data_IF_885647705413
#
_entry.id   IF_885647705413
#
_cell.length_a   1.000
_cell.length_b   1.000
_cell.length_c   1.000
_cell.angle_alpha   90.00
_cell.angle_beta   90.00
_cell.angle_gamma   90.00
#
_symmetry.space_group_name_H-M   'P 1'
#
loop_
_entity.id
_entity.type
_entity.pdbx_description
1 polymer ?
#
# COMPACT_ATOMS: atom_id res chain seq x y z
N UNK A 1 14.93 -38.35 -74.54
CA UNK A 1 14.72 -36.87 -73.42
C UNK A 1 13.67 -36.51 -72.16
N UNK A 2 14.32 -37.17 -71.02
CA UNK A 2 13.28 -37.65 -70.10
C UNK A 2 13.31 -36.24 -68.90
N UNK A 3 13.06 -35.56 -69.00
CA UNK A 3 13.22 -33.98 -68.00
C UNK A 3 12.54 -34.43 -66.89
N UNK A 4 13.72 -35.24 -65.81
CA UNK A 4 12.96 -35.30 -63.97
C UNK A 4 13.00 -33.89 -63.32
N UNK A 5 11.74 -33.74 -63.12
CA UNK A 5 11.03 -32.46 -62.15
C UNK A 5 11.72 -32.22 -60.56
N UNK A 6 12.42 -32.37 -60.15
CA UNK A 6 12.95 -32.10 -58.64
C UNK A 6 11.67 -31.14 -57.85
N UNK A 7 10.88 -32.09 -57.37
CA UNK A 7 9.84 -31.31 -56.36
C UNK A 7 10.48 -31.16 -55.17
N UNK A 8 10.52 -29.83 -54.90
CA UNK A 8 11.15 -29.38 -53.77
C UNK A 8 10.30 -29.44 -52.63
N UNK A 9 10.08 -30.48 -51.61
CA UNK A 9 9.22 -30.17 -50.37
C UNK A 9 10.10 -29.17 -49.42
N UNK A 10 9.73 -27.90 -49.16
CA UNK A 10 9.39 -27.27 -48.36
C UNK A 10 9.20 -27.44 -47.17
N UNK A 11 10.03 -28.27 -46.27
CA UNK A 11 9.43 -28.74 -44.94
C UNK A 11 9.28 -27.43 -43.88
N UNK A 12 7.84 -26.99 -43.64
CA UNK A 12 7.73 -25.86 -42.91
C UNK A 12 7.52 -26.47 -41.79
N UNK A 13 9.32 -26.19 -40.78
CA UNK A 13 8.72 -26.37 -39.36
C UNK A 13 7.76 -25.33 -38.62
N UNK A 14 7.21 -25.88 -37.53
CA UNK A 14 6.33 -24.97 -36.98
C UNK A 14 7.23 -24.38 -36.01
N UNK A 15 7.28 -22.91 -36.58
CA UNK A 15 7.82 -21.95 -35.11
C UNK A 15 7.45 -22.26 -33.75
N UNK A 16 7.51 -22.92 -32.89
CA UNK A 16 7.12 -23.12 -31.87
C UNK A 16 7.59 -21.81 -31.07
N UNK A 17 6.69 -20.85 -30.73
CA UNK A 17 6.77 -19.70 -29.92
C UNK A 17 6.81 -20.17 -28.53
N UNK A 18 8.39 -20.01 -28.06
CA UNK A 18 8.87 -20.69 -26.48
C UNK A 18 8.18 -19.06 -25.89
N UNK A 19 7.41 -19.46 -24.81
CA UNK A 19 7.17 -18.93 -23.71
C UNK A 19 8.33 -18.49 -22.93
N UNK A 20 8.79 -17.31 -22.69
CA UNK A 20 10.38 -16.83 -21.96
C UNK A 20 9.47 -17.12 -20.58
N UNK A 21 9.86 -17.78 -19.59
CA UNK A 21 10.10 -17.84 -18.52
C UNK A 21 11.20 -17.64 -17.38
N UNK A 22 10.86 -16.73 -16.54
CA UNK A 22 11.60 -15.97 -15.49
C UNK A 22 10.91 -17.30 -14.01
N UNK A 23 12.09 -17.16 -13.19
CA UNK A 23 11.64 -17.72 -11.72
C UNK A 23 12.95 -17.95 -11.12
N UNK A 24 12.99 -17.60 -10.33
CA UNK A 24 14.34 -17.71 -9.16
C UNK A 24 15.17 -19.35 -9.28
N UNK A 25 16.23 -19.11 -9.17
CA UNK A 25 17.21 -20.77 -9.38
C UNK A 25 16.85 -20.89 -7.82
N UNK A 26 16.58 -22.84 -7.72
CA UNK A 26 16.46 -22.94 -5.99
C UNK A 26 17.95 -22.34 -5.52
N UNK A 27 19.01 -22.53 -5.73
CA UNK A 27 19.92 -22.23 -5.14
C UNK A 27 20.35 -20.53 -4.85
N UNK A 28 19.73 -19.90 -5.37
CA UNK A 28 19.61 -18.29 -5.30
C UNK A 28 18.45 -17.40 -4.73
N UNK A 29 17.08 -18.34 -4.55
CA UNK A 29 16.03 -17.92 -4.27
C UNK A 29 16.45 -17.60 -3.05
N UNK A 30 15.83 -16.30 -2.98
CA UNK A 30 16.10 -14.97 -1.25
C UNK A 30 14.55 -14.47 -1.17
N UNK A 31 14.38 -13.91 0.15
CA UNK A 31 13.03 -13.57 0.33
C UNK A 31 13.78 -12.48 1.25
N UNK A 32 13.07 -11.21 0.96
CA UNK A 32 13.09 -9.85 1.82
C UNK A 32 11.91 -9.60 2.49
N UNK A 33 11.73 -9.33 3.82
CA UNK A 33 10.68 -9.21 5.17
C UNK A 33 11.05 -7.25 4.99
N UNK A 34 9.60 -6.99 4.69
CA UNK A 34 10.10 -5.64 5.50
C UNK A 34 8.55 -5.73 6.72
N UNK A 35 8.85 -5.41 8.01
CA UNK A 35 8.16 -6.08 9.37
C UNK A 35 7.97 -4.53 10.02
N UNK A 36 6.93 -3.62 9.89
CA UNK A 36 6.53 -2.29 10.45
C UNK A 36 5.48 -2.17 10.45
N UNK A 37 5.00 -1.44 11.62
CA UNK A 37 3.61 -1.33 11.96
C UNK A 37 2.65 -0.69 11.13
N UNK A 38 3.40 -0.04 10.13
CA UNK A 38 2.70 0.44 8.72
C UNK A 38 2.90 -0.25 7.45
N UNK A 39 3.98 -1.35 7.10
CA UNK A 39 4.07 -1.82 6.05
C UNK A 39 4.77 -2.97 6.72
N UNK A 40 3.65 -4.03 5.95
CA UNK A 40 4.12 -5.54 6.20
C UNK A 40 4.11 -6.14 4.61
N UNK A 41 5.74 -6.61 4.06
CA UNK A 41 5.47 -7.15 3.06
C UNK A 41 6.80 -7.88 2.84
N UNK A 42 6.09 -9.37 2.23
CA UNK A 42 7.42 -10.63 1.38
C UNK A 42 7.74 -10.26 0.11
N UNK A 43 8.65 -9.85 -0.28
CA UNK A 43 9.72 -9.88 -1.32
C UNK A 43 10.49 -10.87 -2.02
N UNK A 44 10.30 -11.26 -3.49
CA UNK A 44 11.61 -12.18 -3.92
C UNK A 44 11.82 -11.75 -4.85
N UNK A 45 13.08 -11.34 -5.42
CA UNK A 45 13.42 -10.98 -6.51
C UNK A 45 13.80 -12.21 -7.13
N UNK A 46 13.46 -11.75 -8.49
CA UNK A 46 13.85 -12.58 -9.83
C UNK A 46 14.14 -12.04 -10.74
N UNK A 47 15.21 -13.06 -10.94
CA UNK A 47 16.39 -12.47 -12.06
C UNK A 47 16.13 -12.28 -13.12
N UNK A 48 16.92 -11.36 -14.12
CA UNK A 48 16.60 -10.68 -15.61
C UNK A 48 15.52 -10.37 -15.64
N UNK A 49 14.04 -10.37 -14.41
CA UNK A 49 13.06 -9.73 -14.59
C UNK A 49 12.76 -8.80 -13.72
N UNK A 50 12.75 -8.89 -12.23
CA UNK A 50 12.51 -7.63 -11.24
C UNK A 50 12.25 -8.28 -10.00
N UNK A 51 10.81 -7.98 -9.29
CA UNK A 51 10.69 -8.76 -8.07
C UNK A 51 8.73 -8.79 -8.32
N UNK A 52 8.83 -10.33 -7.40
CA UNK A 52 7.16 -10.31 -7.03
C UNK A 52 6.69 -10.16 -5.84
N UNK A 53 6.40 -9.69 -5.01
CA UNK A 53 6.13 -9.00 -3.55
C UNK A 53 4.51 -9.23 -3.20
N UNK A 54 4.28 -10.15 -1.98
CA UNK A 54 2.85 -10.08 -1.54
C UNK A 54 3.03 -8.99 -0.64
N UNK A 55 2.29 -8.41 -0.13
CA UNK A 55 2.45 -6.93 1.11
C UNK A 55 1.02 -6.38 1.38
N UNK A 56 0.99 -6.04 2.70
CA UNK A 56 -0.02 -5.07 2.46
C UNK A 56 0.22 -3.50 3.61
N UNK A 57 0.22 -3.06 3.08
CA UNK A 57 -0.07 -1.18 3.84
C UNK A 57 -0.52 -0.64 4.38
N UNK A 58 -0.73 0.15 5.72
CA UNK A 58 -1.34 0.24 6.94
C UNK A 58 -2.62 1.12 6.58
N UNK A 59 -4.24 0.38 6.58
CA UNK A 59 -5.12 0.96 6.05
C UNK A 59 -5.73 0.60 4.61
N UNK A 60 -5.03 -0.36 4.07
CA UNK A 60 -4.56 -0.71 2.36
C UNK A 60 -5.01 -2.14 2.84
N UNK A 61 -5.42 -2.87 1.46
CA UNK A 61 -5.42 -4.18 1.34
C UNK A 61 -4.78 -5.00 0.82
N UNK A 62 -4.39 -6.36 1.30
CA UNK A 62 -3.68 -7.60 1.05
C UNK A 62 -3.09 -7.61 -0.22
N UNK A 63 -2.09 -7.17 -0.95
CA UNK A 63 -1.75 -7.43 -2.08
C UNK A 63 -0.65 -8.39 -2.85
N UNK A 64 -0.65 -8.31 -4.01
CA UNK A 64 0.23 -8.96 -4.84
C UNK A 64 0.38 -8.25 -6.44
N UNK A 65 1.81 -8.62 -5.88
CA UNK A 65 2.69 -7.31 -7.09
C UNK A 65 3.86 -7.74 -7.75
N UNK A 66 3.79 -8.01 -9.33
CA UNK A 66 5.00 -8.26 -9.88
C UNK A 66 5.42 -6.67 -10.26
N UNK A 67 6.89 -6.99 -10.36
CA UNK A 67 7.43 -5.39 -11.10
C UNK A 67 8.58 -6.36 -12.16
N UNK A 68 8.53 -5.37 -12.95
CA UNK A 68 9.71 -6.14 -14.21
C UNK A 68 10.63 -4.92 -14.55
N UNK A 69 11.59 -5.09 -14.45
CA UNK A 69 12.40 -3.71 -15.15
C UNK A 69 12.80 -4.28 -16.39
N UNK A 70 12.59 -5.32 -16.80
CA UNK A 70 13.35 -5.61 -18.36
C UNK A 70 12.28 -5.61 -19.75
N UNK A 71 10.90 -6.33 -18.90
CA UNK A 71 9.97 -7.39 -19.83
C UNK A 71 8.17 -6.21 -19.72
N UNK A 72 8.69 -4.93 -20.10
CA UNK A 72 7.15 -4.38 -20.43
C UNK A 72 5.79 -4.87 -20.68
N UNK A 73 4.83 -5.24 -20.15
CA UNK A 73 3.61 -5.77 -21.21
C UNK A 73 3.00 -4.71 -22.48
N UNK A 74 2.97 -5.69 -23.52
CA UNK A 74 1.78 -5.25 -24.49
C UNK A 74 0.31 -4.75 -24.08
N UNK A 75 -0.64 -4.01 -24.81
CA UNK A 75 -1.70 -3.59 -24.53
C UNK A 75 -2.18 -5.36 -24.58
N UNK A 76 -3.25 -5.71 -23.76
CA UNK A 76 -3.45 -6.53 -23.72
C UNK A 76 -4.15 -6.88 -22.74
N UNK A 77 -3.90 -8.04 -22.02
CA UNK A 77 -4.26 -9.03 -20.17
C UNK A 77 -2.82 -9.47 -20.21
N UNK A 78 -2.85 -9.22 -18.25
CA UNK A 78 -1.87 -10.69 -17.67
C UNK A 78 -3.08 -11.25 -17.09
N UNK A 79 -2.66 -12.43 -16.57
CA UNK A 79 -3.03 -13.48 -16.18
C UNK A 79 -2.46 -13.43 -14.92
N UNK A 80 -3.25 -13.83 -13.55
CA UNK A 80 -2.92 -14.11 -12.89
C UNK A 80 -3.13 -16.14 -12.24
N UNK A 81 -2.36 -16.61 -11.92
CA UNK A 81 -2.69 -17.67 -11.81
C UNK A 81 -1.86 -18.24 -10.56
N UNK A 82 -2.51 -19.87 -10.22
CA UNK A 82 -1.25 -20.64 -9.46
C UNK A 82 -1.02 -21.91 -10.61
N UNK A 83 0.00 -22.18 -10.62
CA UNK A 83 0.84 -23.17 -11.29
C UNK A 83 1.29 -24.39 -9.97
N UNK A 84 1.21 -25.54 -10.57
CA UNK A 84 1.60 -26.60 -9.76
C UNK A 84 3.67 -26.97 -9.57
N UNK A 85 4.21 -27.37 -8.80
CA UNK A 85 5.60 -26.99 -9.13
C UNK A 85 6.30 -27.65 -10.14
N UNK A 86 7.24 -27.26 -11.11
CA UNK A 86 7.72 -27.42 -12.40
C UNK A 86 8.14 -28.91 -12.23
N UNK A 87 8.81 -29.41 -11.11
CA UNK A 87 8.64 -30.71 -11.32
C UNK A 87 7.65 -31.83 -10.93
N UNK A 88 6.43 -31.53 -10.70
CA UNK A 88 5.13 -32.62 -10.79
C UNK A 88 4.81 -32.58 -12.01
N UNK A 89 4.53 -33.82 -12.59
CA UNK A 89 4.32 -34.23 -13.82
C UNK A 89 2.82 -33.57 -14.38
N UNK A 90 2.15 -32.60 -13.17
CA UNK A 90 0.56 -32.31 -13.82
C UNK A 90 0.74 -30.55 -14.46
N UNK A 91 0.14 -30.39 -15.63
CA UNK A 91 0.34 -28.91 -15.92
C UNK A 91 -0.97 -28.70 -15.26
N UNK A 92 -1.55 -28.87 -14.20
CA UNK A 92 -2.61 -28.06 -13.84
C UNK A 92 -2.70 -26.86 -13.31
N UNK A 93 -3.16 -25.41 -14.00
CA UNK A 93 -2.96 -23.99 -13.66
C UNK A 93 -4.45 -23.72 -13.17
N UNK A 94 -4.42 -22.90 -12.26
CA UNK A 94 -6.01 -22.22 -11.25
C UNK A 94 -5.72 -20.99 -11.85
N UNK A 95 -6.71 -20.30 -12.99
CA UNK A 95 -6.64 -19.22 -12.98
C UNK A 95 -7.52 -18.68 -11.66
N UNK A 96 -6.80 -17.40 -11.26
CA UNK A 96 -7.13 -16.03 -10.30
C UNK A 96 -8.20 -15.09 -10.70
N UNK A 97 -6.91 -14.23 -11.62
CA UNK A 97 -7.49 -13.00 -12.20
C UNK A 97 -7.04 -12.90 -13.85
N UNK A 98 -7.78 -12.18 -14.37
CA UNK A 98 -7.37 -11.62 -15.53
C UNK A 98 -7.60 -10.09 -15.24
N UNK A 99 -6.52 -9.54 -15.80
CA UNK A 99 -6.74 -7.70 -15.45
C UNK A 99 -6.20 -7.31 -17.42
N UNK A 100 -7.00 -6.10 -17.42
CA UNK A 100 -5.83 -5.47 -18.89
C UNK A 100 -5.20 -4.90 -18.30
N UNK A 101 -4.21 -5.18 -19.62
CA UNK A 101 -2.79 -4.19 -19.13
C UNK A 101 -2.40 -2.88 -20.43
N UNK A 102 -2.00 -1.76 -20.26
CA UNK A 102 -1.57 -0.87 -21.15
C UNK A 102 -0.15 -1.19 -21.57
N UNK A 103 0.15 -0.33 -22.94
CA UNK A 103 1.06 -0.75 -23.39
C UNK A 103 2.42 0.28 -22.22
N UNK A 104 3.17 -0.78 -22.43
CA UNK A 104 4.47 -0.53 -21.45
C UNK A 104 4.61 -0.74 -19.83
N UNK A 105 3.16 -1.03 -19.79
CA UNK A 105 3.28 -1.24 -18.20
C UNK A 105 4.35 -2.44 -17.33
N UNK A 106 4.87 -1.70 -16.44
CA UNK A 106 5.98 -2.59 -15.30
C UNK A 106 5.24 -3.22 -13.72
N UNK A 107 4.25 -3.25 -13.89
CA UNK A 107 3.61 -3.08 -12.50
C UNK A 107 2.38 -3.65 -12.92
N UNK A 108 2.42 -4.83 -12.35
CA UNK A 108 0.71 -5.80 -12.29
C UNK A 108 0.48 -6.19 -10.94
N UNK A 109 -0.77 -5.78 -10.84
CA UNK A 109 -0.95 -5.90 -9.31
C UNK A 109 -2.35 -6.38 -9.11
N UNK A 110 -3.05 -7.32 -7.95
CA UNK A 110 -3.77 -7.60 -7.61
C UNK A 110 -4.11 -7.21 -6.23
N UNK A 111 -5.28 -7.35 -5.86
CA UNK A 111 -5.44 -7.11 -4.08
C UNK A 111 -6.50 -7.93 -3.96
N UNK A 112 -7.11 -7.67 -2.45
CA UNK A 112 -7.67 -8.61 -1.34
C UNK A 112 -7.54 -9.79 -1.64
N UNK A 113 -9.08 -10.79 -2.04
CA UNK A 113 -9.14 -12.33 -2.13
C UNK A 113 -8.60 -13.35 -2.79
N UNK A 114 -8.01 -12.57 -4.30
CA UNK A 114 -7.07 -12.88 -5.02
C UNK A 114 -5.46 -13.14 -5.00
N UNK A 115 -5.43 -12.20 -3.96
CA UNK A 115 -3.92 -11.80 -3.26
C UNK A 115 -3.88 -12.71 -2.16
N UNK A 116 -5.14 -12.83 -1.55
CA UNK A 116 -5.08 -14.05 -0.20
C UNK A 116 -5.13 -15.40 -0.74
N UNK A 117 -5.31 -15.68 -1.55
CA UNK A 117 -5.57 -17.17 -2.11
C UNK A 117 -4.02 -17.65 -3.16
N UNK A 118 -3.54 -16.24 -3.67
CA UNK A 118 -2.21 -16.64 -3.82
C UNK A 118 -0.73 -16.73 -2.73
N UNK A 119 -1.20 -16.30 -1.69
CA UNK A 119 -0.28 -16.51 -0.68
C UNK A 119 -0.76 -17.54 0.16
N UNK A 120 -1.69 -18.16 0.12
CA UNK A 120 -2.46 -19.55 0.68
C UNK A 120 -1.69 -21.04 -0.17
N UNK A 121 -1.68 -20.96 -1.53
CA UNK A 121 -1.56 -21.36 -2.48
C UNK A 121 0.54 -21.52 -2.60
N UNK A 122 0.69 -20.40 -2.30
CA UNK A 122 2.07 -20.66 -2.28
C UNK A 122 2.84 -21.27 -0.73
N UNK A 123 1.88 -20.96 0.13
CA UNK A 123 2.24 -22.04 1.42
C UNK A 123 2.25 -23.48 1.75
N UNK A 124 0.82 -23.96 0.54
CA UNK A 124 0.84 -25.42 -0.32
C UNK A 124 2.09 -25.96 -0.84
N UNK A 125 2.75 -24.80 -1.53
CA UNK A 125 4.06 -25.25 -2.17
C UNK A 125 3.48 -25.34 -3.79
N UNK A 126 2.14 -24.85 -4.03
CA UNK A 126 2.18 -24.25 -5.06
C UNK A 126 2.59 -22.68 -5.87
N UNK A 127 2.97 -22.29 -6.99
CA UNK A 127 3.54 -21.49 -7.23
C UNK A 127 2.67 -19.97 -7.81
N UNK A 128 2.46 -19.20 -7.18
CA UNK A 128 1.88 -17.90 -7.95
C UNK A 128 2.60 -17.67 -9.02
N UNK A 129 2.61 -17.20 -9.94
CA UNK A 129 2.52 -16.93 -11.62
C UNK A 129 1.66 -16.02 -13.05
N UNK A 130 2.21 -15.15 -13.05
CA UNK A 130 1.97 -14.76 -13.91
C UNK A 130 2.17 -14.57 -15.68
N UNK A 131 1.34 -14.50 -16.37
CA UNK A 131 1.42 -14.68 -17.98
C UNK A 131 0.75 -13.15 -18.68
N UNK A 132 1.69 -13.10 -19.58
CA UNK A 132 1.19 -11.84 -20.56
C UNK A 132 2.09 -11.55 -21.19
N UNK A 133 1.78 -10.44 -22.54
CA UNK A 133 2.71 -10.69 -23.79
C UNK A 133 3.67 -9.36 -23.69
N UNK A 134 4.97 -10.06 -24.08
CA UNK A 134 6.23 -8.49 -24.13
C UNK A 134 5.89 -7.89 -24.88
N UNK A 135 6.06 -6.38 -24.43
CA UNK A 135 5.78 -5.41 -25.37
C UNK A 135 7.13 -5.80 -26.57
N UNK A 136 8.51 -5.72 -26.25
CA UNK A 136 10.05 -5.77 -27.14
C UNK A 136 9.53 -7.04 -28.18
N UNK A 137 8.84 -8.37 -27.75
CA UNK A 137 9.09 -9.48 -28.66
C UNK A 137 8.23 -9.81 -29.08
N UNK A 138 6.81 -9.82 -28.31
CA UNK A 138 5.50 -10.23 -29.17
C UNK A 138 5.48 -11.36 -28.09
N UNK A 139 6.14 -12.10 -27.96
CA UNK A 139 6.63 -13.61 -26.79
C UNK A 139 5.81 -13.28 -25.67
N UNK A 140 5.42 -14.07 -25.32
CA UNK A 140 4.63 -14.72 -23.98
C UNK A 140 5.69 -14.67 -22.67
N UNK A 141 5.25 -14.07 -22.01
CA UNK A 141 6.38 -13.69 -20.47
C UNK A 141 5.40 -14.90 -19.31
N UNK A 142 6.28 -15.41 -18.76
CA UNK A 142 5.68 -16.43 -17.72
C UNK A 142 6.37 -16.13 -16.56
N UNK A 143 6.37 -16.06 -15.46
CA UNK A 143 6.44 -15.40 -13.89
C UNK A 143 6.45 -15.80 -13.02
N UNK A 144 6.89 -16.82 -12.74
CA UNK A 144 6.68 -17.62 -11.07
C UNK A 144 7.89 -17.31 -9.99
N UNK A 145 7.00 -17.08 -9.16
CA UNK A 145 7.44 -17.06 -7.79
C UNK A 145 8.08 -18.47 -6.96
N UNK A 146 8.90 -18.47 -6.60
CA UNK A 146 9.42 -20.27 -5.73
C UNK A 146 9.03 -19.89 -4.26
N UNK A 147 8.57 -21.38 -4.13
CA UNK A 147 8.15 -21.59 -2.58
C UNK A 147 9.89 -21.70 -1.50
N UNK A 148 10.90 -22.08 -2.06
CA UNK A 148 11.86 -22.18 -1.60
C UNK A 148 12.01 -21.03 -0.72
N UNK A 149 12.49 -21.22 0.89
CA UNK A 149 13.01 -20.95 1.86
C UNK A 149 11.79 -19.91 2.57
N UNK A 150 10.62 -19.83 1.66
CA UNK A 150 9.50 -19.63 2.24
C UNK A 150 9.11 -19.61 3.69
N UNK A 151 9.16 -20.76 4.06
CA UNK A 151 9.09 -21.04 5.91
C UNK A 151 10.05 -20.52 6.41
N UNK A 152 10.97 -20.14 6.13
CA UNK A 152 11.80 -19.21 6.98
C UNK A 152 11.35 -17.60 7.41
N UNK A 153 10.23 -17.09 6.80
CA UNK A 153 9.89 -15.95 6.48
C UNK A 153 8.24 -15.97 6.81
N UNK A 154 7.66 -16.86 6.64
CA UNK A 154 6.07 -16.67 6.21
C UNK A 154 5.48 -16.43 7.75
N UNK A 155 5.99 -16.81 8.97
CA UNK A 155 5.24 -16.37 10.29
C UNK A 155 6.03 -15.35 10.71
N UNK A 156 6.83 -14.23 10.06
CA UNK A 156 6.97 -13.97 10.66
C UNK A 156 6.32 -12.50 9.79
N UNK A 157 6.06 -12.66 8.73
CA UNK A 157 5.36 -12.15 8.00
C UNK A 157 3.85 -12.03 8.44
N UNK A 158 3.02 -13.55 8.58
CA UNK A 158 1.45 -13.38 9.17
C UNK A 158 1.40 -12.52 10.43
N UNK A 159 2.74 -12.52 11.60
CA UNK A 159 2.30 -11.94 12.50
C UNK A 159 2.52 -9.96 12.39
N UNK A 160 3.58 -10.21 11.34
CA UNK A 160 3.21 -8.10 11.08
C UNK A 160 2.56 -7.97 10.55
N UNK A 161 1.53 -9.00 9.68
CA UNK A 161 0.28 -8.48 9.12
C UNK A 161 -1.18 -8.36 10.28
N UNK A 162 -0.56 -9.04 11.27
CA UNK A 162 -2.01 -8.90 12.59
C UNK A 162 -1.62 -7.99 13.15
N UNK A 163 -0.11 -7.28 13.21
CA UNK A 163 0.34 -5.90 14.35
C UNK A 163 0.13 -4.78 13.57
N UNK A 164 -0.07 -4.72 11.98
CA UNK A 164 -0.12 -3.65 11.36
C UNK A 164 -1.29 -2.55 11.95
N UNK A 165 -0.82 -1.46 11.45
CA UNK A 165 -1.86 -0.67 12.16
C UNK A 165 -2.96 -0.52 11.02
N UNK A 166 -4.51 -0.46 11.57
CA UNK A 166 -6.01 -1.05 10.73
C UNK A 166 -5.93 0.36 10.01
N UNK A 167 -5.51 1.56 9.67
CA UNK A 167 -6.10 2.68 9.40
C UNK A 167 -4.88 3.36 8.36
N UNK A 168 -4.88 4.43 7.24
CA UNK A 168 -3.96 4.51 6.31
C UNK A 168 -3.66 5.93 7.28
N UNK A 169 -2.50 6.26 6.67
CA UNK A 169 -1.93 7.84 6.71
C UNK A 169 -2.89 9.04 6.50
N UNK A 170 -3.77 8.64 5.42
CA UNK A 170 -4.69 9.50 4.66
C UNK A 170 -5.93 9.87 5.55
N UNK A 171 -5.98 8.73 6.49
CA UNK A 171 -7.37 8.76 7.31
C UNK A 171 -6.74 9.31 8.51
N UNK A 172 -5.69 10.15 9.13
CA UNK A 172 -4.89 10.70 9.85
C UNK A 172 -4.17 12.21 9.18
N UNK A 173 -4.25 12.29 8.15
CA UNK A 173 -3.18 13.33 7.72
C UNK A 173 -3.98 14.66 8.14
N UNK A 174 -5.55 14.63 8.20
CA UNK A 174 -6.20 16.04 8.33
C UNK A 174 -7.50 15.53 9.07
N UNK A 175 -7.22 16.15 10.68
CA UNK A 175 -7.89 15.45 11.37
C UNK A 175 -8.60 17.11 11.99
N UNK A 176 -10.02 16.79 12.83
CA UNK A 176 -10.33 17.67 13.41
C UNK A 176 -10.84 17.54 14.69
N UNK A 177 -10.28 18.11 15.69
CA UNK A 177 -10.61 18.23 17.39
C UNK A 177 -11.40 18.74 17.43
N UNK A 178 -12.75 18.62 17.68
CA UNK A 178 -13.94 19.06 18.23
C UNK A 178 -13.85 19.53 19.97
N UNK A 179 -13.94 20.36 20.30
CA UNK A 179 -14.43 21.06 21.97
C UNK A 179 -15.80 21.15 22.32
N UNK A 180 -16.28 21.17 23.56
CA UNK A 180 -17.63 22.05 23.94
C UNK A 180 -17.38 23.12 24.14
N UNK A 181 -18.85 23.64 24.48
CA UNK A 181 -18.73 25.36 24.30
C UNK A 181 -17.60 25.40 25.97
N UNK A 182 -17.02 26.76 25.38
CA UNK A 182 -16.03 27.23 26.33
C UNK A 182 -15.09 26.42 27.24
N UNK A 183 -15.22 25.02 26.64
CA UNK A 183 -14.01 24.11 26.95
C UNK A 183 -12.98 23.95 26.20
N UNK A 184 -11.79 23.17 26.65
CA UNK A 184 -10.57 22.79 25.98
C UNK A 184 -10.66 21.47 26.52
N UNK A 185 -10.99 20.68 27.44
CA UNK A 185 -10.64 19.39 27.84
C UNK A 185 -10.99 18.38 26.99
N UNK A 186 -10.16 17.37 26.63
CA UNK A 186 -10.17 16.28 25.51
C UNK A 186 -11.47 15.19 25.89
N UNK A 187 -12.30 15.11 24.87
CA UNK A 187 -13.12 13.55 25.40
C UNK A 187 -12.23 12.78 24.88
N UNK A 188 -13.43 11.59 25.17
CA UNK A 188 -12.26 9.95 24.88
C UNK A 188 -12.22 9.64 23.59
N UNK A 189 -13.40 9.89 22.42
CA UNK A 189 -12.91 10.00 21.07
C UNK A 189 -11.73 11.11 20.35
N UNK A 190 -11.57 12.35 21.23
CA UNK A 190 -10.80 12.80 20.57
C UNK A 190 -9.29 12.41 21.15
N UNK A 191 -9.26 11.49 22.02
CA UNK A 191 -8.21 11.17 22.95
C UNK A 191 -7.99 9.73 22.19
N UNK A 192 -8.53 9.08 21.30
CA UNK A 192 -8.32 7.86 20.60
C UNK A 192 -7.93 8.12 18.94
N UNK A 193 -8.64 9.06 18.81
CA UNK A 193 -8.33 9.89 17.16
C UNK A 193 -6.52 10.56 17.55
N UNK A 194 -6.59 11.36 18.65
CA UNK A 194 -5.27 11.54 18.69
C UNK A 194 -4.14 10.25 19.05
N UNK A 195 -4.64 9.23 19.50
CA UNK A 195 -3.58 8.30 20.38
C UNK A 195 -3.66 7.02 18.57
N UNK A 196 -4.59 7.50 17.29
CA UNK A 196 -3.81 6.99 16.02
C UNK A 196 -2.44 7.57 15.66
N UNK A 197 -2.59 9.04 15.75
CA UNK A 197 -2.14 9.97 15.11
C UNK A 197 -0.49 9.35 16.26
N UNK A 198 -0.80 9.55 16.98
CA UNK A 198 0.47 9.23 18.03
C UNK A 198 1.87 7.99 17.21
N UNK A 199 0.37 6.81 17.28
CA UNK A 199 1.09 5.41 17.17
C UNK A 199 1.62 5.37 15.40
N UNK A 200 1.10 6.33 14.41
CA UNK A 200 1.71 5.89 13.15
C UNK A 200 2.68 7.58 13.15
N UNK A 201 2.85 8.62 13.79
CA UNK A 201 3.73 9.20 14.27
C UNK A 201 4.63 8.22 14.64
N UNK A 202 5.52 7.76 15.16
CA UNK A 202 6.25 6.39 16.32
C UNK A 202 6.87 5.36 15.06
N UNK A 203 5.61 4.95 14.11
CA UNK A 203 6.01 4.17 12.85
C UNK A 203 6.75 4.46 11.90
N UNK A 204 6.25 5.79 11.63
CA UNK A 204 6.54 6.49 10.17
C UNK A 204 7.80 7.54 10.41
N UNK A 205 8.79 7.08 10.18
CA UNK A 205 10.02 8.34 10.33
C UNK A 205 10.32 9.21 9.56
N UNK A 206 9.25 9.19 7.84
CA UNK A 206 9.32 9.91 7.06
C UNK A 206 8.27 11.66 8.05
N UNK A 207 7.64 11.46 8.27
CA UNK A 207 6.58 12.30 9.14
C UNK A 207 7.97 13.70 9.74
N UNK A 208 7.87 14.65 9.40
CA UNK A 208 8.78 15.98 9.45
C UNK A 208 7.90 16.93 9.78
N UNK A 209 6.59 17.17 10.15
CA UNK A 209 5.52 18.19 10.63
C UNK A 209 4.18 17.59 11.02
N UNK A 210 4.03 18.15 12.00
CA UNK A 210 2.12 18.22 13.02
C UNK A 210 1.83 19.51 12.73
N UNK A 211 0.95 20.61 12.17
CA UNK A 211 0.88 21.60 12.13
C UNK A 211 -0.72 21.46 13.21
N UNK A 212 -0.73 22.14 14.13
CA UNK A 212 -1.67 22.24 15.03
C UNK A 212 -2.93 23.95 14.72
N UNK A 213 -3.87 24.02 14.64
CA UNK A 213 -4.35 25.33 14.24
C UNK A 213 -5.78 25.49 15.63
N UNK A 214 -5.24 25.74 16.26
CA UNK A 214 -6.87 26.46 16.89
C UNK A 214 -7.12 27.31 16.42
N UNK A 215 -9.62 27.12 16.62
CA UNK A 215 -10.21 28.33 16.07
C UNK A 215 -11.44 28.22 17.01
N UNK A 216 -11.74 29.45 17.15
CA UNK A 216 -12.95 29.70 17.72
C UNK A 216 -13.96 30.37 16.88
N UNK A 217 -15.14 30.45 17.95
CA UNK A 217 -16.38 30.75 16.91
C UNK A 217 -16.41 32.17 17.53
N UNK A 218 -17.14 33.32 16.93
CA UNK A 218 -17.53 34.71 16.79
C UNK A 218 -18.26 35.04 18.54
N UNK A 219 -18.51 34.03 19.13
CA UNK A 219 -19.13 34.78 19.98
C UNK A 219 -17.91 35.20 21.19
N UNK A 220 -18.49 35.82 22.17
CA UNK A 220 -17.81 36.36 23.34
C UNK A 220 -16.57 37.38 22.86
N UNK A 221 -15.80 38.10 23.88
CA UNK A 221 -14.85 38.78 23.73
C UNK A 221 -13.52 38.36 22.94
N UNK A 222 -13.00 38.63 22.31
CA UNK A 222 -11.76 38.74 21.37
C UNK A 222 -10.84 37.89 22.35
N UNK A 223 -10.01 38.70 23.54
CA UNK A 223 -9.53 38.78 24.03
C UNK A 223 -9.47 36.86 25.11
N UNK A 224 -11.26 36.83 25.08
CA UNK A 224 -11.11 35.49 25.57
C UNK A 224 -11.37 34.20 24.26
N UNK A 225 -11.73 34.62 23.42
CA UNK A 225 -11.66 33.74 22.29
C UNK A 225 -10.26 33.17 21.73
N UNK A 226 -8.99 34.29 21.75
CA UNK A 226 -7.79 33.82 21.92
C UNK A 226 -7.25 32.95 22.68
N UNK A 227 -7.53 33.49 24.23
CA UNK A 227 -6.87 32.25 25.28
C UNK A 227 -7.50 30.98 24.83
N UNK A 228 -8.98 30.90 24.70
CA UNK A 228 -9.42 29.65 24.16
C UNK A 228 -8.82 28.70 23.17
N UNK A 229 -8.72 29.26 22.51
CA UNK A 229 -7.65 28.78 20.95
C UNK A 229 -6.32 28.15 20.95
N UNK A 230 -5.89 29.24 22.10
CA UNK A 230 -4.54 28.83 22.73
C UNK A 230 -4.54 27.67 23.60
N UNK A 231 -5.62 27.74 24.51
CA UNK A 231 -5.37 26.39 25.19
C UNK A 231 -5.90 25.01 24.59
N UNK A 232 -6.84 25.08 24.11
CA UNK A 232 -7.37 24.24 22.80
C UNK A 232 -5.89 23.51 22.02
N UNK A 233 -5.36 24.45 21.43
CA UNK A 233 -4.45 23.89 20.79
C UNK A 233 -2.87 23.24 22.11
N UNK A 234 -2.99 23.92 22.87
CA UNK A 234 -1.81 23.35 23.34
C UNK A 234 -2.00 22.53 24.21
N UNK A 235 -3.83 21.68 24.12
CA UNK A 235 -4.15 20.91 25.22
C UNK A 235 -3.52 20.07 24.57
N UNK A 236 -3.92 19.59 23.05
CA UNK A 236 -3.71 18.47 22.12
C UNK A 236 -2.26 18.74 21.73
N UNK A 237 -1.58 19.42 21.52
CA UNK A 237 0.14 19.45 21.78
C UNK A 237 0.64 18.92 22.88
N UNK A 238 0.58 18.84 24.26
CA UNK A 238 0.70 18.28 25.26
C UNK A 238 0.03 16.80 24.95
N UNK A 239 -1.06 16.18 24.84
CA UNK A 239 -1.36 15.13 24.86
C UNK A 239 -0.26 14.81 23.39
N UNK A 240 -0.13 14.87 22.24
CA UNK A 240 0.94 14.43 21.54
C UNK A 240 2.15 13.70 22.18
N UNK A 241 2.59 14.99 22.65
CA UNK A 241 4.18 15.06 23.81
C UNK A 241 4.31 14.16 24.84
N UNK A 242 2.93 14.01 25.80
CA UNK A 242 3.42 13.35 26.64
C UNK A 242 2.70 11.76 26.21
N UNK A 243 2.99 11.30 24.83
CA UNK A 243 2.07 10.17 24.33
C UNK A 243 3.57 10.01 23.46
N UNK A 244 5.16 10.62 23.90
CA UNK A 244 5.87 10.05 22.99
C UNK A 244 6.11 11.06 21.59
N UNK A 245 5.56 12.21 20.98
CA UNK A 245 5.37 13.02 19.64
C UNK A 245 6.77 14.13 20.03
N UNK A 246 7.74 14.32 19.14
CA UNK A 246 8.64 14.98 19.56
C UNK A 246 8.68 16.28 19.53
N UNK A 247 8.50 17.16 20.47
CA UNK A 247 7.95 18.50 20.41
C UNK A 247 8.59 18.97 18.95
N UNK A 248 9.58 19.06 18.39
CA UNK A 248 10.19 19.39 17.59
C UNK A 248 9.15 19.23 16.06
N UNK A 249 8.60 18.38 15.93
CA UNK A 249 7.97 17.94 14.92
C UNK A 249 6.47 18.76 15.14
N UNK A 250 6.10 19.55 16.33
CA UNK A 250 4.98 20.25 16.30
C UNK A 250 4.85 21.47 16.11
N UNK A 251 4.09 21.98 15.11
CA UNK A 251 3.88 23.64 15.07
C UNK A 251 2.54 23.95 15.44
N UNK A 252 2.35 25.27 16.02
CA UNK A 252 0.91 25.72 16.76
C UNK A 252 0.61 27.19 16.05
N UNK A 253 -0.53 27.37 15.52
CA UNK A 253 -1.16 28.29 15.42
C UNK A 253 -2.17 28.89 15.97
N UNK A 254 -2.39 29.78 15.86
CA UNK A 254 -4.07 30.48 16.49
C UNK A 254 -4.69 31.19 15.38
N UNK A 255 -5.91 30.68 14.88
CA UNK A 255 -6.55 31.29 13.74
C UNK A 255 -7.74 32.28 14.39
N UNK A 256 -7.91 31.76 15.76
CA UNK A 256 -9.69 32.39 16.08
C UNK A 256 -10.63 32.04 14.82
N UNK A 257 -11.49 33.23 15.29
CA UNK A 257 -12.38 33.41 14.03
C UNK A 257 -12.34 33.74 13.16
N UNK A 258 -11.70 34.45 12.57
CA UNK A 258 -11.12 34.96 11.27
C UNK A 258 -10.92 33.88 10.09
N UNK A 259 -11.23 32.54 10.23
CA UNK A 259 -11.15 31.60 9.24
C UNK A 259 -12.67 30.70 9.77
N UNK A 260 -13.59 31.31 9.69
CA UNK A 260 -14.78 30.11 10.28
C UNK A 260 -15.42 29.21 9.05
N UNK A 261 -15.13 27.93 9.68
CA UNK A 261 -15.37 26.91 8.23
C UNK A 261 -17.09 26.87 7.81
N UNK A 262 -17.83 27.03 9.13
CA UNK A 262 -19.44 27.19 8.63
C UNK A 262 -19.94 28.49 9.09
N UNK A 263 -21.26 29.42 8.96
CA UNK A 263 -21.84 30.13 9.32
C UNK A 263 -21.77 30.52 10.60
N UNK A 264 -21.21 31.18 11.43
CA UNK A 264 -21.50 31.56 12.82
C UNK A 264 -23.16 32.13 13.36
N UNK A 265 -23.34 32.49 12.34
CA UNK A 265 -24.90 32.47 12.56
C UNK A 265 -26.41 31.34 13.60
N UNK A 266 -25.39 30.20 13.26
CA UNK A 266 -26.51 29.57 14.05
C UNK A 266 -25.48 28.42 15.09
N UNK A 267 -26.38 28.14 15.95
CA UNK A 267 -25.35 26.84 17.28
C UNK A 267 -24.54 26.24 16.55
N UNK A 268 -25.05 25.59 15.80
CA UNK A 268 -24.59 24.42 14.93
C UNK A 268 -23.27 25.00 14.17
N UNK A 269 -23.66 25.83 13.12
CA UNK A 269 -22.09 26.37 12.71
C UNK A 269 -21.21 27.03 13.99
N UNK A 270 -21.36 27.38 14.93
CA UNK A 270 -20.46 27.89 15.76
C UNK A 270 -20.16 26.87 16.22
N UNK A 271 -20.53 25.86 16.53
CA UNK A 271 -19.86 24.25 16.92
C UNK A 271 -18.99 24.21 16.03
N UNK A 272 -19.09 23.77 15.27
CA UNK A 272 -17.96 23.67 13.98
C UNK A 272 -16.91 24.43 13.63
N UNK A 273 -17.28 25.75 14.09
CA UNK A 273 -16.15 26.55 14.38
C UNK A 273 -15.61 26.87 15.51
N UNK A 274 -15.09 25.61 16.59
CA UNK A 274 -14.39 25.24 18.00
C UNK A 274 -13.23 24.62 17.54
N UNK A 275 -12.91 23.81 16.46
CA UNK A 275 -12.14 22.67 16.71
C UNK A 275 -10.87 23.20 16.74
N UNK A 276 -9.98 22.70 17.27
CA UNK A 276 -8.06 22.30 16.50
C UNK A 276 -7.92 21.15 15.35
N UNK A 277 -7.70 21.59 14.43
CA UNK A 277 -6.95 21.13 13.27
C UNK A 277 -5.64 20.21 13.14
N UNK A 278 -5.67 19.79 13.20
CA UNK A 278 -4.09 18.63 13.07
C UNK A 278 -3.68 18.41 11.45
N UNK A 279 -2.93 18.85 10.69
CA UNK A 279 -2.69 18.22 9.27
C UNK A 279 -0.90 17.87 10.00
N UNK A 280 -0.69 16.68 9.17
CA UNK A 280 0.80 16.39 9.32
C UNK A 280 1.21 15.65 8.15
N UNK A 281 2.52 16.28 7.51
CA UNK A 281 3.31 16.39 7.03
C UNK A 281 4.53 15.31 6.54
N UNK A 282 5.06 14.73 5.59
CA UNK A 282 5.89 13.97 5.33
C UNK A 282 7.12 14.47 5.04
#
# INVERSE_FOLDING_TARGET
>A
MIKKSFLYYFLLLPLWVQAEQFQPAITDTTWELINTPIECSLSQPIRDFGTARFGQIAGHPFSLTYTTNTQPSKKGSVTFEVAEAPWQNSEQRQDLVIIQTKQGQRVFHIEGVNARQALNHINEGRFPTIFYLSQHSNQEINVLMSTVHLQDFLPKFETCLIDLLTYSFEEIQHLTINFELEKYELGELEKVALMRVVKFVQADPSIRKIALAGHTDNHGKKRLNQALSDNRAAVVKNFLMDNGVPESLITVASHLELIPVMSNKTQTGRAHNRPTEIEIFR
#
